data_IF_471131224395
#
_entry.id   IF_471131224395
#
_cell.length_a   1.000
_cell.length_b   1.000
_cell.length_c   1.000
_cell.angle_alpha   90.00
_cell.angle_beta   90.00
_cell.angle_gamma   90.00
#
_symmetry.space_group_name_H-M   'P 1'
#
loop_
_entity.id
_entity.type
_entity.pdbx_description
1 polymer ?
#
# COMPACT_ATOMS: atom_id res chain seq x y z
N UNK A 1 -17.92 -12.83 19.83
CA UNK A 1 -18.04 -13.38 18.24
C UNK A 1 -18.34 -12.87 17.35
N UNK A 2 -17.40 -12.37 16.15
CA UNK A 2 -18.26 -12.03 14.61
C UNK A 2 -18.98 -10.85 14.66
N UNK A 3 -18.35 -9.33 13.88
CA UNK A 3 -18.54 -8.95 13.09
C UNK A 3 -17.53 -7.87 12.25
N UNK A 4 -16.74 -9.17 11.69
CA UNK A 4 -15.49 -8.75 10.64
C UNK A 4 -16.14 -8.87 9.20
N UNK A 5 -17.68 -8.27 9.32
CA UNK A 5 -18.16 -8.40 8.06
C UNK A 5 -18.00 -6.99 7.11
N UNK A 6 -17.08 -6.10 7.27
CA UNK A 6 -16.35 -5.14 6.70
C UNK A 6 -15.03 -5.54 6.08
N UNK A 7 -15.07 -6.94 5.37
CA UNK A 7 -14.21 -7.07 4.39
C UNK A 7 -14.47 -7.75 2.95
N UNK A 8 -15.13 -6.44 2.72
CA UNK A 8 -15.96 -6.57 1.43
C UNK A 8 -15.02 -5.60 0.33
N UNK A 9 -14.15 -4.79 1.08
CA UNK A 9 -12.96 -4.04 0.36
C UNK A 9 -12.61 -3.18 1.49
N UNK A 10 -11.21 -3.25 1.74
CA UNK A 10 -10.61 -2.38 2.98
C UNK A 10 -10.01 -0.59 2.50
N UNK A 11 -10.77 -0.75 1.46
CA UNK A 11 -10.87 0.90 0.78
C UNK A 11 -12.55 1.53 1.07
N UNK A 12 -13.56 0.80 1.56
CA UNK A 12 -14.48 1.10 1.03
C UNK A 12 -15.30 2.14 1.95
N UNK A 13 -14.42 2.55 2.89
CA UNK A 13 -14.68 3.44 3.59
C UNK A 13 -13.92 4.69 3.15
N UNK A 14 -13.20 5.09 2.32
CA UNK A 14 -12.38 5.70 1.60
C UNK A 14 -13.59 6.54 0.57
N UNK A 15 -14.83 5.75 0.30
CA UNK A 15 -15.77 6.31 -0.58
C UNK A 15 -16.73 7.42 -0.34
N UNK A 16 -16.46 7.51 0.84
CA UNK A 16 -17.12 8.72 1.96
C UNK A 16 -16.59 9.17 3.26
N UNK A 17 -15.82 9.44 3.36
CA UNK A 17 -14.59 10.07 4.42
C UNK A 17 -15.12 10.82 5.24
N UNK A 18 -16.31 11.51 4.93
CA UNK A 18 -16.89 12.48 6.02
C UNK A 18 -18.01 11.91 7.09
N UNK A 19 -18.46 10.65 6.43
CA UNK A 19 -19.39 10.01 7.26
C UNK A 19 -18.96 8.93 8.25
N UNK A 20 -17.66 8.62 7.78
CA UNK A 20 -17.09 8.05 8.73
C UNK A 20 -16.64 8.71 9.93
N UNK A 21 -15.93 9.74 9.59
CA UNK A 21 -15.71 10.89 10.59
C UNK A 21 -17.03 11.26 11.55
N UNK A 22 -17.92 11.70 10.80
CA UNK A 22 -19.21 11.74 12.01
C UNK A 22 -19.43 11.15 12.35
N UNK A 23 -19.40 9.32 12.29
CA UNK A 23 -19.59 8.50 13.13
C UNK A 23 -18.59 8.52 14.48
N UNK A 24 -17.44 8.53 13.84
CA UNK A 24 -16.47 8.46 14.46
C UNK A 24 -16.37 9.05 15.89
N UNK A 25 -17.02 10.46 15.50
CA UNK A 25 -16.85 11.58 16.95
C UNK A 25 -18.58 11.16 18.00
N UNK A 26 -19.13 9.78 17.21
CA UNK A 26 -20.55 9.70 17.98
C UNK A 26 -20.51 8.99 18.90
N UNK A 27 -19.41 7.91 18.39
CA UNK A 27 -18.67 6.40 19.20
C UNK A 27 -18.12 6.73 20.48
N UNK A 28 -18.98 6.67 21.66
CA UNK A 28 -18.52 6.72 22.55
C UNK A 28 -17.56 5.53 23.10
N UNK A 29 -17.87 4.46 22.61
CA UNK A 29 -16.65 3.21 22.70
C UNK A 29 -14.89 3.95 22.21
N UNK A 30 -14.88 4.69 21.05
CA UNK A 30 -13.53 4.97 20.54
C UNK A 30 -13.31 6.04 21.66
N UNK A 31 -14.13 6.91 21.45
CA UNK A 31 -13.90 8.19 22.73
C UNK A 31 -13.33 7.60 24.18
N UNK A 32 -13.98 5.95 24.45
CA UNK A 32 -13.11 5.74 25.56
C UNK A 32 -11.76 5.18 25.43
N UNK A 33 -11.08 4.93 24.33
CA UNK A 33 -9.74 3.98 23.82
C UNK A 33 -8.65 4.91 23.59
N UNK A 34 -7.78 4.12 24.96
CA UNK A 34 -6.49 4.70 25.91
C UNK A 34 -5.60 4.64 23.98
N UNK A 35 -5.51 6.45 23.36
CA UNK A 35 -4.33 6.21 22.79
C UNK A 35 -2.66 6.03 23.38
N UNK A 36 -2.65 4.64 22.76
CA UNK A 36 -1.35 4.12 23.28
C UNK A 36 -0.64 4.29 21.72
N UNK A 37 0.63 5.11 21.98
CA UNK A 37 1.39 5.29 21.26
C UNK A 37 1.78 3.85 20.82
N UNK A 38 1.81 3.33 19.71
CA UNK A 38 2.03 1.82 19.46
C UNK A 38 3.29 2.24 18.48
N UNK A 39 4.15 1.88 19.08
CA UNK A 39 5.59 1.84 17.82
C UNK A 39 6.20 0.62 17.16
N UNK A 40 5.03 -0.02 16.52
CA UNK A 40 5.45 -1.38 15.87
C UNK A 40 6.88 -1.35 14.80
N UNK A 41 6.90 -0.32 14.52
CA UNK A 41 8.32 0.12 13.80
C UNK A 41 9.39 0.25 14.67
N UNK A 42 9.60 1.03 16.35
CA UNK A 42 10.69 1.44 16.91
C UNK A 42 11.66 -0.13 17.44
N UNK A 43 10.77 -0.91 16.98
CA UNK A 43 11.32 -1.99 17.30
C UNK A 43 11.42 -3.19 15.95
N UNK A 44 12.88 -2.58 15.40
CA UNK A 44 12.63 -3.83 13.72
C UNK A 44 12.99 -5.26 14.15
N UNK A 45 11.69 -5.75 13.55
CA UNK A 45 10.91 -6.70 13.85
C UNK A 45 11.60 -8.05 12.53
N UNK A 46 12.29 -6.95 11.64
CA UNK A 46 13.12 -7.58 10.83
C UNK A 46 14.41 -8.07 11.20
N UNK A 47 14.51 -9.05 11.76
CA UNK A 47 15.93 -9.65 12.08
C UNK A 47 16.91 -9.39 11.33
N UNK A 48 18.20 -8.38 12.03
CA UNK A 48 19.04 -8.00 10.80
C UNK A 48 20.21 -9.17 10.00
N UNK A 49 19.34 -9.05 8.72
CA UNK A 49 20.11 -10.45 7.67
C UNK A 49 21.30 -10.20 7.96
N UNK A 50 22.48 -11.70 8.40
CA UNK A 50 23.67 -11.67 8.39
C UNK A 50 24.45 -10.87 6.69
N UNK A 51 25.64 -10.55 6.86
CA UNK A 51 26.27 -9.92 6.07
C UNK A 51 26.11 -11.04 4.70
N UNK A 52 25.93 -12.22 4.70
CA UNK A 52 26.03 -13.01 3.87
C UNK A 52 24.80 -12.79 2.68
N UNK A 53 23.34 -12.75 3.91
CA UNK A 53 22.04 -12.86 3.11
C UNK A 53 21.49 -11.14 2.55
N UNK A 54 22.36 -10.33 3.33
CA UNK A 54 22.55 -8.90 2.71
C UNK A 54 23.63 -8.66 1.45
N UNK A 55 24.07 -9.47 1.21
CA UNK A 55 24.92 -9.88 -0.14
C UNK A 55 23.98 -10.29 -1.24
N UNK A 56 23.02 -11.09 -0.95
CA UNK A 56 22.09 -11.68 -2.17
C UNK A 56 20.79 -10.85 -2.62
N UNK A 57 20.53 -9.92 -1.30
CA UNK A 57 19.19 -8.74 -1.67
C UNK A 57 20.57 -7.94 -2.91
N UNK A 58 21.75 -7.29 -3.02
CA UNK A 58 22.34 -6.17 -3.04
C UNK A 58 22.60 -6.90 -4.50
N UNK A 59 22.76 -8.19 -4.97
CA UNK A 59 22.69 -8.95 -6.06
C UNK A 59 21.82 -8.67 -6.92
N UNK A 60 20.28 -8.82 -6.90
CA UNK A 60 19.11 -8.26 -7.61
C UNK A 60 18.88 -6.91 -8.04
N UNK A 61 19.92 -6.05 -6.52
CA UNK A 61 19.55 -4.53 -7.52
C UNK A 61 20.52 -4.34 -7.87
N UNK A 62 21.88 -4.65 -8.40
CA UNK A 62 22.66 -4.87 -9.03
C UNK A 62 22.38 -4.84 -10.72
N UNK A 63 21.46 -6.17 -10.45
CA UNK A 63 21.51 -6.71 -11.79
C UNK A 63 20.45 -5.83 -12.51
N UNK A 64 19.52 -4.94 -11.85
CA UNK A 64 18.24 -3.94 -11.90
C UNK A 64 19.43 -2.34 -12.51
N UNK A 65 19.82 -2.22 -11.88
CA UNK A 65 20.65 -1.37 -12.56
C UNK A 65 22.22 -1.36 -13.40
N UNK A 66 22.00 -2.74 -13.53
CA UNK A 66 22.68 -3.08 -15.30
C UNK A 66 22.12 -3.30 -16.31
N UNK A 67 20.56 -3.13 -16.26
CA UNK A 67 20.13 -3.13 -17.35
C UNK A 67 20.15 -1.45 -17.85
N UNK A 68 20.31 -1.64 -19.87
CA UNK A 68 20.08 -0.62 -20.07
C UNK A 68 18.57 0.27 -20.24
N UNK A 69 18.79 1.18 -19.75
CA UNK A 69 17.13 2.10 -20.00
C UNK A 69 16.81 1.80 -20.85
N UNK A 70 15.64 1.13 -21.11
CA UNK A 70 14.89 1.72 -22.32
C UNK A 70 14.12 2.89 -22.68
N UNK A 71 14.96 3.67 -23.57
CA UNK A 71 14.14 4.58 -23.94
C UNK A 71 12.86 4.24 -24.42
N UNK A 72 11.89 4.67 -24.03
CA UNK A 72 10.09 4.42 -24.12
C UNK A 72 9.91 5.53 -25.83
N UNK A 73 10.36 4.67 -26.72
CA UNK A 73 9.95 5.17 -27.85
C UNK A 73 8.46 5.51 -27.83
N UNK A 74 7.91 6.70 -27.62
CA UNK A 74 6.67 7.11 -27.58
C UNK A 74 6.04 7.19 -29.01
N UNK A 75 6.14 5.65 -29.43
CA UNK A 75 4.72 5.57 -30.69
C UNK A 75 3.51 5.33 -30.11
N UNK A 76 3.19 6.46 -30.12
CA UNK A 76 1.64 7.25 -30.23
C UNK A 76 1.02 6.49 -31.19
N UNK A 77 0.36 5.63 -30.55
CA UNK A 77 -0.66 4.75 -31.03
C UNK A 77 -1.73 5.89 -31.54
N UNK A 78 -1.75 6.43 -32.15
CA UNK A 78 -2.54 7.22 -32.87
C UNK A 78 -3.88 6.17 -33.19
N UNK A 79 -4.60 6.51 -32.12
CA UNK A 79 -6.51 6.10 -31.94
C UNK A 79 -6.98 6.05 -33.27
N UNK A 80 -7.00 5.18 -34.31
CA UNK A 80 -7.94 5.13 -35.42
C UNK A 80 -9.05 3.99 -35.00
N UNK A 81 -9.89 4.78 -33.66
CA UNK A 81 -11.18 5.04 -33.64
C UNK A 81 -12.10 4.86 -35.58
N UNK A 82 -11.83 4.11 -35.49
CA UNK A 82 -12.79 3.09 -36.63
C UNK A 82 -14.23 2.32 -35.79
N UNK A 83 -15.12 2.92 -35.25
CA UNK A 83 -16.47 2.55 -35.14
C UNK A 83 -16.60 2.02 -36.43
N UNK A 84 -16.74 0.61 -36.34
CA UNK A 84 -17.59 -0.61 -36.78
C UNK A 84 -18.63 -0.89 -35.89
N UNK A 85 -20.09 -0.78 -36.73
CA UNK A 85 -21.66 -0.69 -36.44
C UNK A 85 -21.32 -1.91 -35.91
#
# INVERSE_FOLDING_TARGET
MQRQEIIANPFALMMDPESVVKEMERSERLARLQSRICRPLDKPLIPKVGEEEASNTGRYDAEVEAEPEIEAEDEVIVAKGELIL
#
